data_IF_706887210966
#
_entry.id   IF_706887210966
#
_cell.length_a   1.000
_cell.length_b   1.000
_cell.length_c   1.000
_cell.angle_alpha   90.00
_cell.angle_beta   90.00
_cell.angle_gamma   90.00
#
_symmetry.space_group_name_H-M   'P 1'
#
loop_
_entity.id
_entity.type
_entity.pdbx_description
1 polymer ?
#
# COMPACT_ATOMS: atom_id res chain seq x y z
N UNK A 1 -32.71 1.44 -2.96
CA UNK A 1 -31.99 2.32 -2.57
C UNK A 1 -32.50 3.67 -2.20
N UNK A 2 -31.74 4.35 -1.45
CA UNK A 2 -32.12 5.49 -1.05
C UNK A 2 -31.05 6.52 -1.18
N UNK A 3 -31.01 7.71 -1.06
CA UNK A 3 -30.30 8.85 -1.00
C UNK A 3 -30.35 9.82 -0.12
N UNK A 4 -29.97 9.58 1.05
CA UNK A 4 -29.88 10.34 2.34
C UNK A 4 -28.53 10.97 2.66
N UNK A 5 -29.27 12.51 3.77
CA UNK A 5 -27.93 13.06 4.58
C UNK A 5 -27.97 12.30 5.33
N UNK A 6 -26.25 12.20 5.87
CA UNK A 6 -25.49 11.35 6.93
C UNK A 6 -24.74 12.42 7.63
N UNK A 7 -24.98 12.28 9.57
CA UNK A 7 -24.22 13.33 9.80
C UNK A 7 -22.91 11.83 11.02
N UNK A 8 -21.94 12.77 11.14
CA UNK A 8 -20.95 11.54 12.09
C UNK A 8 -20.30 12.68 12.23
N UNK A 9 -19.96 12.20 13.87
CA UNK A 9 -19.05 12.68 15.06
C UNK A 9 -17.53 12.20 14.90
N UNK A 10 -17.19 12.36 14.22
CA UNK A 10 -15.78 11.81 13.57
C UNK A 10 -14.96 12.54 13.66
N UNK A 11 -13.61 13.13 13.69
CA UNK A 11 -12.47 13.73 12.92
C UNK A 11 -12.46 14.07 12.03
N UNK A 12 -13.01 15.12 11.47
CA UNK A 12 -13.47 15.50 10.05
C UNK A 12 -11.83 16.14 9.69
N UNK A 13 -12.35 15.62 8.48
CA UNK A 13 -10.80 15.51 7.58
C UNK A 13 -11.50 16.22 6.21
N UNK A 14 -11.11 17.22 5.81
CA UNK A 14 -11.57 18.08 4.91
C UNK A 14 -11.60 17.42 3.23
N UNK A 15 -10.74 16.51 3.25
CA UNK A 15 -10.51 15.75 1.87
C UNK A 15 -11.06 14.63 1.96
N UNK A 16 -11.63 13.99 2.93
CA UNK A 16 -12.24 12.56 3.13
C UNK A 16 -13.26 12.40 3.73
N UNK A 17 -12.92 13.42 4.83
CA UNK A 17 -14.85 12.27 5.72
C UNK A 17 -15.31 13.85 6.67
N UNK A 18 -15.82 14.73 6.07
CA UNK A 18 -16.73 15.44 6.18
C UNK A 18 -17.99 14.82 7.31
N UNK A 19 -18.25 15.97 8.20
CA UNK A 19 -19.28 15.30 9.10
C UNK A 19 -20.93 15.31 8.33
N UNK A 20 -20.70 15.92 7.54
CA UNK A 20 -22.03 15.68 6.94
C UNK A 20 -21.46 15.39 5.90
N UNK A 21 -22.45 14.48 5.10
CA UNK A 21 -22.35 14.07 3.60
C UNK A 21 -23.60 13.14 3.23
N UNK A 22 -23.96 13.07 1.74
CA UNK A 22 -25.07 12.41 1.69
C UNK A 22 -24.48 11.06 0.94
N UNK A 23 -25.28 10.19 1.44
CA UNK A 23 -25.12 8.65 1.09
C UNK A 23 -26.08 7.61 0.60
N UNK A 24 -24.96 7.37 -1.20
CA UNK A 24 -26.52 6.39 -1.72
C UNK A 24 -26.41 5.02 -1.38
N UNK A 25 -27.32 4.84 -0.71
CA UNK A 25 -27.36 3.11 -0.09
C UNK A 25 -27.93 2.12 -1.10
N UNK A 26 -27.28 1.18 -1.36
CA UNK A 26 -28.51 0.40 -2.27
C UNK A 26 -27.79 -1.13 -1.35
N UNK A 27 -29.31 -2.07 -0.92
CA UNK A 27 -29.56 -3.20 -1.05
C UNK A 27 -30.19 -4.10 -1.63
N UNK A 28 -29.79 -4.92 -2.05
CA UNK A 28 -29.78 -5.94 -3.20
C UNK A 28 -30.03 -7.46 -3.03
N UNK A 29 -31.30 -8.00 -3.01
CA UNK A 29 -31.29 -9.49 -2.36
C UNK A 29 -31.06 -10.68 -3.22
N UNK A 30 -30.95 -11.52 -3.16
CA UNK A 30 -30.50 -12.99 -3.68
C UNK A 30 -29.45 -12.75 -4.93
N UNK A 31 -28.35 -12.45 -4.40
CA UNK A 31 -26.61 -11.70 -5.21
C UNK A 31 -25.87 -12.55 -4.23
N UNK A 32 -25.04 -12.23 -5.53
CA UNK A 32 -23.22 -12.24 -4.88
C UNK A 32 -22.72 -11.37 -4.88
N UNK A 33 -20.95 -10.91 -4.63
CA UNK A 33 -20.65 -10.37 -5.40
C UNK A 33 -20.77 -9.51 -6.09
N UNK A 34 -20.74 -10.29 -7.51
CA UNK A 34 -20.16 -9.89 -9.10
C UNK A 34 -21.55 -9.16 -9.20
N UNK A 35 -22.88 -9.87 -8.68
CA UNK A 35 -23.88 -9.09 -9.36
C UNK A 35 -23.74 -7.85 -8.72
N UNK A 36 -23.20 -7.32 -7.41
CA UNK A 36 -23.37 -5.97 -6.65
C UNK A 36 -22.63 -4.87 -7.58
N UNK A 37 -21.59 -5.59 -8.07
CA UNK A 37 -20.09 -4.78 -8.65
C UNK A 37 -20.65 -5.01 -10.16
N UNK A 38 -21.72 -5.87 -10.71
CA UNK A 38 -21.85 -5.30 -12.61
C UNK A 38 -23.15 -3.67 -12.31
N UNK A 39 -23.82 -4.14 -11.04
CA UNK A 39 -24.99 -2.58 -10.48
C UNK A 39 -24.12 -1.40 -10.27
N UNK A 40 -23.01 -1.68 -9.57
CA UNK A 40 -22.27 0.01 -9.13
C UNK A 40 -21.29 0.24 -9.62
N UNK A 41 -20.61 -0.12 -10.80
CA UNK A 41 -19.22 -0.06 -11.65
C UNK A 41 -20.03 0.86 -12.60
N UNK A 42 -20.89 0.59 -13.24
CA UNK A 42 -21.63 1.55 -14.55
C UNK A 42 -21.94 3.12 -13.79
N UNK A 43 -22.47 2.81 -12.74
CA UNK A 43 -22.30 4.14 -11.77
C UNK A 43 -21.84 5.14 -11.78
N UNK A 44 -20.80 4.51 -10.71
CA UNK A 44 -19.89 4.85 -10.43
C UNK A 44 -18.67 6.19 -11.80
N UNK A 45 -18.64 4.66 -12.80
CA UNK A 45 -18.24 5.25 -14.32
C UNK A 45 -18.47 6.52 -14.91
N UNK A 46 -19.94 6.11 -14.82
CA UNK A 46 -20.83 7.31 -15.43
C UNK A 46 -20.55 8.86 -14.82
N UNK A 47 -20.46 8.92 -13.34
CA UNK A 47 -20.78 9.78 -12.55
C UNK A 47 -19.41 10.41 -12.54
N UNK A 48 -18.05 9.61 -12.50
CA UNK A 48 -16.67 10.11 -13.02
C UNK A 48 -16.56 10.88 -14.39
N UNK A 49 -17.28 10.36 -15.76
CA UNK A 49 -17.58 10.69 -16.56
C UNK A 49 -18.10 12.28 -16.49
N UNK A 50 -19.32 12.55 -16.13
CA UNK A 50 -19.49 13.65 -16.29
C UNK A 50 -18.84 14.43 -14.80
N UNK A 51 -18.72 14.13 -14.13
CA UNK A 51 -18.31 15.13 -13.08
C UNK A 51 -16.49 15.26 -12.98
N UNK A 52 -15.93 14.72 -13.83
CA UNK A 52 -14.49 14.65 -13.82
C UNK A 52 -13.54 15.86 -14.08
N UNK A 53 -14.47 16.61 -14.96
CA UNK A 53 -14.00 17.85 -15.99
C UNK A 53 -13.04 17.24 -16.64
N UNK A 54 -13.33 16.50 -17.66
CA UNK A 54 -12.49 16.00 -18.86
C UNK A 54 -10.93 15.65 -18.43
N UNK A 55 -11.21 14.84 -17.27
CA UNK A 55 -10.45 13.77 -17.17
C UNK A 55 -10.82 12.39 -17.81
N UNK A 56 -9.47 11.56 -17.83
CA UNK A 56 -9.77 10.21 -18.63
C UNK A 56 -10.16 8.83 -17.15
N UNK A 57 -11.51 8.52 -17.89
CA UNK A 57 -12.32 7.43 -17.02
C UNK A 57 -11.75 6.24 -17.42
N UNK A 58 -11.58 5.42 -15.94
CA UNK A 58 -10.99 3.97 -16.56
C UNK A 58 -12.73 3.77 -16.95
N UNK A 59 -12.45 2.32 -17.62
CA UNK A 59 -13.90 1.83 -18.46
C UNK A 59 -14.23 0.52 -17.60
N UNK A 60 -12.67 -0.01 -16.46
CA UNK A 60 -13.41 -0.98 -16.01
C UNK A 60 -12.55 -0.58 -14.58
N UNK A 61 -12.92 -0.81 -13.53
CA UNK A 61 -12.37 -0.93 -12.21
C UNK A 61 -11.81 -2.17 -12.15
N UNK A 62 -10.06 -2.10 -11.36
CA UNK A 62 -9.29 -3.50 -11.02
C UNK A 62 -10.24 -3.98 -9.76
N UNK A 63 -10.34 -5.25 -9.81
CA UNK A 63 -10.11 -5.68 -8.84
C UNK A 63 -9.25 -6.58 -7.80
N UNK A 64 -9.02 -5.93 -6.86
CA UNK A 64 -7.61 -6.30 -6.31
C UNK A 64 -8.43 -7.01 -5.07
N UNK A 65 -7.90 -8.33 -4.64
CA UNK A 65 -8.22 -9.10 -3.23
C UNK A 65 -7.22 -8.31 -2.23
N UNK A 66 -8.27 -8.07 -1.07
CA UNK A 66 -8.01 -7.65 0.52
C UNK A 66 -6.65 -7.95 0.27
N UNK A 67 -5.84 -9.02 0.84
CA UNK A 67 -4.60 -9.49 0.81
C UNK A 67 -3.43 -9.25 -0.27
N UNK A 68 -3.76 -9.13 -0.67
CA UNK A 68 -3.37 -8.40 -2.12
C UNK A 68 -2.84 -7.09 -2.16
N UNK A 69 -3.54 -6.35 -1.86
CA UNK A 69 -3.76 -4.82 -1.65
C UNK A 69 -3.02 -4.68 -0.14
N UNK A 70 -3.09 -5.30 0.90
CA UNK A 70 -1.99 -5.29 1.93
C UNK A 70 -0.50 -5.83 1.36
N UNK A 71 -0.64 -6.51 0.69
CA UNK A 71 0.95 -7.05 0.79
C UNK A 71 1.40 -6.05 -0.23
N UNK A 72 0.73 -5.73 -1.51
CA UNK A 72 1.78 -4.45 -2.61
C UNK A 72 1.58 -3.75 -2.28
N UNK A 73 0.82 -3.16 -1.34
CA UNK A 73 0.35 -1.51 -0.73
C UNK A 73 0.75 -1.05 -0.12
N UNK A 74 0.23 -2.19 0.71
CA UNK A 74 0.13 -1.39 2.74
C UNK A 74 -1.15 -0.74 2.92
N UNK A 75 -2.33 -1.07 2.37
CA UNK A 75 -3.41 -0.22 2.35
C UNK A 75 -4.79 -1.11 1.97
N UNK A 76 -5.77 -0.74 2.16
CA UNK A 76 -6.91 -1.47 1.54
C UNK A 76 -7.91 -0.68 0.27
N UNK A 77 -6.84 0.99 0.39
CA UNK A 77 -7.44 1.93 -0.24
C UNK A 77 -6.52 2.12 -1.22
N UNK A 78 -5.36 1.52 -2.09
CA UNK A 78 -4.51 1.47 -2.89
C UNK A 78 -4.81 2.77 -3.98
N UNK A 79 -4.30 3.68 -4.42
CA UNK A 79 -4.25 4.54 -5.23
C UNK A 79 -3.37 4.11 -6.36
N UNK A 80 -3.56 3.22 -7.08
CA UNK A 80 -2.75 2.50 -8.65
C UNK A 80 -1.99 3.71 -9.75
N UNK A 81 -2.35 4.95 -9.26
CA UNK A 81 -0.98 5.93 -10.05
C UNK A 81 -0.13 6.09 -9.12
N UNK A 82 0.48 5.47 -8.12
CA UNK A 82 1.51 5.41 -7.19
C UNK A 82 1.76 4.35 -7.78
N UNK A 83 3.30 4.50 -8.36
CA UNK A 83 3.82 3.51 -8.84
C UNK A 83 5.06 2.24 -8.11
N UNK A 84 4.50 2.86 -6.39
CA UNK A 84 5.20 1.96 -5.63
C UNK A 84 4.74 0.65 -5.63
N UNK A 85 5.45 0.00 -5.33
CA UNK A 85 4.97 -1.74 -4.75
C UNK A 85 5.65 -2.19 -3.95
N UNK A 86 5.41 -2.93 -2.97
CA UNK A 86 6.08 -3.74 -2.14
C UNK A 86 6.45 -5.38 -2.41
N UNK A 87 7.53 -5.52 -2.08
CA UNK A 87 7.88 -6.83 -2.23
C UNK A 87 8.11 -7.47 -1.41
N UNK A 88 7.77 -8.84 -1.04
CA UNK A 88 8.14 -9.91 0.11
C UNK A 88 10.04 -10.23 -0.24
N UNK A 89 10.61 -10.01 0.57
CA UNK A 89 12.07 -10.46 0.47
C UNK A 89 12.67 -11.33 1.34
N UNK A 90 11.52 -11.71 2.02
CA UNK A 90 11.66 -12.39 3.49
C UNK A 90 12.44 -13.58 3.39
N UNK A 91 12.88 -14.62 1.97
CA UNK A 91 13.78 -15.62 1.59
C UNK A 91 14.96 -15.14 1.69
N UNK A 92 15.24 -14.06 1.72
CA UNK A 92 16.53 -13.04 1.77
C UNK A 92 17.16 -13.36 2.44
N UNK A 93 16.49 -13.30 3.63
CA UNK A 93 17.20 -12.99 5.10
C UNK A 93 16.72 -14.49 5.90
N UNK A 94 16.20 -15.29 5.52
CA UNK A 94 16.35 -16.68 5.98
C UNK A 94 17.84 -16.89 6.90
N UNK A 95 18.72 -16.98 6.02
CA UNK A 95 20.02 -17.33 6.67
C UNK A 95 21.18 -16.37 5.73
N UNK A 96 20.62 -14.94 6.28
CA UNK A 96 21.69 -13.86 6.23
C UNK A 96 22.62 -13.72 7.45
N UNK A 97 23.50 -12.69 7.32
CA UNK A 97 24.57 -12.08 8.62
C UNK A 97 23.44 -11.38 9.17
N UNK A 98 22.24 -10.82 8.53
CA UNK A 98 21.46 -9.67 9.20
C UNK A 98 20.65 -9.97 10.20
N UNK A 99 21.27 -10.06 10.82
CA UNK A 99 20.63 -11.24 12.96
C UNK A 99 19.58 -10.87 13.14
N UNK A 100 19.01 -9.56 12.97
CA UNK A 100 18.01 -9.02 13.17
C UNK A 100 16.59 -9.86 12.90
N UNK A 101 16.56 -9.49 11.49
CA UNK A 101 15.85 -9.90 10.91
C UNK A 101 15.80 -11.73 10.84
N UNK A 102 16.82 -12.08 10.31
CA UNK A 102 16.93 -13.80 10.50
C UNK A 102 16.47 -14.05 12.08
N UNK A 103 16.73 -13.75 12.98
CA UNK A 103 15.86 -14.47 13.84
C UNK A 103 15.06 -14.35 14.47
N UNK A 104 14.30 -12.90 13.82
CA UNK A 104 12.37 -12.53 14.00
C UNK A 104 11.77 -13.44 13.42
N UNK A 105 12.47 -14.16 11.83
CA UNK A 105 12.02 -15.19 10.51
C UNK A 105 11.77 -16.30 11.47
N UNK A 106 13.22 -17.08 12.08
CA UNK A 106 13.54 -18.32 12.86
C UNK A 106 12.27 -18.24 13.87
N UNK A 107 12.28 -17.14 14.42
CA UNK A 107 10.61 -16.91 15.54
C UNK A 107 9.63 -17.59 15.69
N UNK A 108 9.11 -16.48 14.34
CA UNK A 108 7.81 -16.64 14.03
C UNK A 108 7.74 -16.83 12.67
N UNK A 109 6.93 -18.08 11.92
CA UNK A 109 7.02 -18.00 10.54
C UNK A 109 5.68 -17.20 10.02
N UNK A 110 5.30 -16.45 11.11
CA UNK A 110 4.38 -15.53 10.07
C UNK A 110 5.32 -14.29 9.68
N UNK A 111 6.40 -13.69 10.30
CA UNK A 111 7.14 -12.54 9.97
C UNK A 111 7.75 -12.60 8.52
N UNK A 112 7.30 -11.19 8.28
CA UNK A 112 7.80 -11.17 6.53
C UNK A 112 8.33 -9.91 6.51
N UNK A 113 9.39 -9.74 5.54
CA UNK A 113 10.48 -8.64 5.34
C UNK A 113 9.95 -8.15 4.08
N UNK A 114 9.63 -6.95 4.02
CA UNK A 114 9.00 -5.91 3.16
C UNK A 114 9.71 -4.87 2.54
N UNK A 115 10.45 -4.86 1.24
CA UNK A 115 11.16 -4.05 0.59
C UNK A 115 9.99 -3.04 -0.09
N UNK A 116 10.37 -1.69 0.00
CA UNK A 116 9.74 -0.56 -0.30
C UNK A 116 10.65 0.09 -1.45
N UNK A 117 10.56 -0.16 -3.16
CA UNK A 117 11.39 0.62 -3.71
C UNK A 117 10.77 2.36 -3.45
N UNK A 118 12.44 3.27 -3.45
CA UNK A 118 12.48 4.50 -3.89
C UNK A 118 13.56 5.18 -4.86
N UNK A 119 12.53 5.17 -5.88
CA UNK A 119 13.34 5.41 -7.17
C UNK A 119 13.53 6.73 -6.99
N UNK A 120 13.24 7.70 -6.40
CA UNK A 120 13.73 9.02 -6.50
C UNK A 120 14.35 9.54 -5.16
N UNK A 121 14.63 8.34 -3.88
CA UNK A 121 15.43 8.65 -2.64
C UNK A 121 16.36 8.64 -2.38
N UNK A 122 17.09 8.63 -3.11
CA UNK A 122 18.83 7.63 -2.72
C UNK A 122 19.84 8.77 -1.84
N UNK A 123 19.88 9.78 -1.12
CA UNK A 123 20.26 10.37 -0.03
C UNK A 123 20.16 9.39 1.18
N UNK A 124 21.46 9.06 1.69
CA UNK A 124 21.62 9.11 2.83
C UNK A 124 20.51 9.49 4.23
N UNK A 125 20.86 11.07 3.69
CA UNK A 125 19.55 11.99 4.94
C UNK A 125 18.02 11.66 4.88
N UNK A 126 17.99 11.14 3.48
CA UNK A 126 16.45 10.35 2.82
C UNK A 126 15.88 9.27 3.91
N UNK A 127 17.01 8.37 3.72
CA UNK A 127 17.01 7.43 4.70
C UNK A 127 17.02 7.55 6.01
N UNK A 128 17.82 8.61 6.62
CA UNK A 128 18.04 8.46 7.88
C UNK A 128 16.46 9.50 8.64
N UNK A 129 16.13 9.87 7.73
CA UNK A 129 14.45 10.76 8.16
C UNK A 129 13.86 9.68 7.80
N UNK A 130 13.51 8.77 7.31
CA UNK A 130 12.35 7.74 7.13
C UNK A 130 12.71 6.91 7.95
N UNK A 131 13.57 6.47 8.72
CA UNK A 131 14.34 5.51 9.53
C UNK A 131 13.41 6.42 10.94
N UNK A 132 13.54 7.53 10.93
CA UNK A 132 13.25 8.66 12.58
C UNK A 132 12.00 8.69 12.52
N UNK A 133 11.08 9.14 10.98
CA UNK A 133 9.45 8.89 10.99
C UNK A 133 9.28 7.44 11.53
N UNK A 134 9.70 6.31 10.49
CA UNK A 134 8.82 5.33 11.31
C UNK A 134 8.87 4.89 12.81
N UNK A 135 10.10 4.80 13.16
CA UNK A 135 10.39 5.14 14.63
C UNK A 135 9.60 5.59 15.64
N UNK A 136 8.67 7.02 15.34
CA UNK A 136 8.03 8.12 15.64
C UNK A 136 6.42 7.51 15.53
N UNK A 137 6.23 6.57 14.37
CA UNK A 137 4.53 6.19 14.43
C UNK A 137 5.15 4.28 14.92
N UNK A 138 5.83 4.32 15.96
CA UNK A 138 5.83 3.04 16.58
C UNK A 138 6.29 1.72 16.15
N UNK A 139 7.26 1.73 14.75
CA UNK A 139 8.27 0.59 13.94
C UNK A 139 9.32 0.70 14.53
N UNK A 140 9.64 -0.52 14.42
CA UNK A 140 11.39 -0.57 15.36
C UNK A 140 12.40 0.44 14.27
N UNK A 141 12.05 0.05 13.40
CA UNK A 141 13.09 1.36 12.51
C UNK A 141 13.12 0.81 10.70
N UNK A 142 13.79 1.68 9.73
CA UNK A 142 13.69 1.03 8.57
C UNK A 142 14.98 0.76 8.29
N UNK A 143 15.86 -0.17 7.41
CA UNK A 143 16.65 -0.22 6.58
C UNK A 143 16.79 -0.15 5.38
N UNK A 144 17.64 0.25 4.77
CA UNK A 144 18.05 0.55 3.37
C UNK A 144 19.25 -0.50 2.82
N UNK A 145 18.80 -0.62 1.33
CA UNK A 145 20.09 -0.65 0.62
C UNK A 145 20.41 0.90 -0.58
N UNK A 146 21.14 0.81 -0.93
CA UNK A 146 21.54 1.91 -2.28
C UNK A 146 22.00 0.77 -3.23
N UNK A 147 21.25 1.09 -4.90
CA UNK A 147 21.34 0.41 -5.76
C UNK A 147 21.86 1.70 -6.69
N UNK A 148 23.42 1.00 -6.82
CA UNK A 148 24.56 1.92 -8.11
C UNK A 148 24.75 0.80 -9.16
N UNK A 149 24.41 1.01 -10.05
CA UNK A 149 24.74 0.14 -11.94
C UNK A 149 24.70 -0.68 -11.29
N UNK A 150 23.43 -1.77 -10.47
CA UNK A 150 23.04 -2.80 -10.38
C UNK A 150 23.54 -3.23 -8.78
N UNK A 151 24.90 -2.96 -8.88
CA UNK A 151 25.54 -3.16 -7.29
C UNK A 151 24.85 -2.58 -6.10
N UNK A 152 23.90 -3.61 -4.92
CA UNK A 152 23.60 -3.20 -3.28
C UNK A 152 24.86 -2.86 -2.84
N UNK A 153 24.86 -1.58 -1.95
CA UNK A 153 25.55 -0.97 -0.75
C UNK A 153 24.34 -0.60 0.19
N UNK A 154 25.63 -0.32 1.27
CA UNK A 154 25.07 -0.32 2.66
C UNK A 154 24.98 -0.99 3.79
N UNK A 155 24.26 -0.90 5.08
CA UNK A 155 24.44 -1.69 6.03
C UNK A 155 23.71 -3.29 5.76
N UNK A 156 22.63 -3.21 5.06
CA UNK A 156 22.17 -4.43 4.99
C UNK A 156 22.54 -5.26 3.77
N UNK A 157 23.00 -4.35 2.76
CA UNK A 157 23.82 -4.66 1.31
C UNK A 157 24.68 -6.05 2.07
N UNK A 158 25.94 -5.41 2.91
CA UNK A 158 27.02 -6.07 3.55
C UNK A 158 26.85 -7.28 4.39
N UNK A 159 25.70 -7.75 4.29
CA UNK A 159 25.10 -8.46 5.22
C UNK A 159 24.29 -9.80 4.98
N UNK A 160 23.30 -9.72 3.74
CA UNK A 160 22.72 -10.30 2.96
C UNK A 160 23.74 -10.98 1.98
N UNK A 161 24.80 -10.77 1.64
CA UNK A 161 25.82 -11.36 0.88
C UNK A 161 25.66 -11.02 -0.74
N UNK A 162 26.79 -11.28 -1.22
CA UNK A 162 27.19 -9.93 -2.70
C UNK A 162 25.97 -10.48 -3.46
N UNK A 163 25.55 -11.82 -4.10
CA UNK A 163 24.93 -12.48 -5.01
C UNK A 163 23.16 -12.04 -4.55
N UNK A 164 22.73 -11.56 -3.45
CA UNK A 164 21.21 -11.78 -2.85
C UNK A 164 21.49 -9.93 -3.29
N UNK A 165 21.98 -9.04 -2.88
CA UNK A 165 22.05 -7.92 -3.08
C UNK A 165 22.35 -6.92 -4.58
N UNK A 166 21.61 -8.15 -5.44
CA UNK A 166 21.87 -7.47 -7.13
C UNK A 166 20.24 -7.54 -7.90
#
# INVERSE_FOLDING_TARGET
FQIAPCFRDEDARADRSPGEFYQLDIEMSFVNQEDVFEVVEPILRDLFKEFSSNKTVTESFPKIPYLESMSKYGTDKPDLRNPIEMSDVTEIFIDSGFKIFAESIKKDNDVRVWAIPAKSGGTRAFCDKMNSWAIKEGQPGLGYIFYKDGTGSGPIAKNIGEGKAQ
#
